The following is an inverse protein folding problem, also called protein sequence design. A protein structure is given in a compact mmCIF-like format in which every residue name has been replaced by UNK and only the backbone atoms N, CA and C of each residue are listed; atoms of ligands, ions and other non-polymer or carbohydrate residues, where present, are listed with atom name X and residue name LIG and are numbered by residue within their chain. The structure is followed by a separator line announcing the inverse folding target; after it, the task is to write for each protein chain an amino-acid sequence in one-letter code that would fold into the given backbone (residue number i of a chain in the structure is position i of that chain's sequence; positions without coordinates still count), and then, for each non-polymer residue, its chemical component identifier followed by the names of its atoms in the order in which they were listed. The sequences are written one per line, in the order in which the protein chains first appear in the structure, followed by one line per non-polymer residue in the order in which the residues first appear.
data_IF_797259268902
#
_entry.id   IF_797259268902
#
_cell.length_a   1.000
_cell.length_b   1.000
_cell.length_c   1.000
_cell.angle_alpha   90.00
_cell.angle_beta   90.00
_cell.angle_gamma   90.00
#
_symmetry.space_group_name_H-M   'P 1'
#
loop_
_entity.id
_entity.type
_entity.pdbx_description
1 polymer ?
#
# COMPACT_ATOMS: atom_id res chain seq x y z
N UNK A 1 22.19 -15.82 -25.22
CA UNK A 1 21.20 -14.40 -24.95
C UNK A 1 22.64 -13.49 -23.94
N UNK A 2 22.92 -12.58 -24.75
CA UNK A 2 23.46 -11.59 -23.91
C UNK A 2 22.78 -10.57 -23.03
N UNK A 3 23.26 -10.51 -21.08
CA UNK A 3 22.84 -9.81 -20.80
C UNK A 3 23.15 -8.27 -21.41
N UNK A 4 22.80 -7.74 -21.51
CA UNK A 4 23.19 -6.13 -22.07
C UNK A 4 22.58 -5.63 -20.75
N UNK A 5 23.91 -5.67 -19.62
CA UNK A 5 23.83 -4.49 -18.41
C UNK A 5 23.28 -3.04 -19.26
N UNK A 6 22.38 -2.70 -19.08
CA UNK A 6 22.36 -0.81 -19.54
C UNK A 6 22.99 -0.09 -18.32
N UNK A 7 23.44 0.47 -18.10
CA UNK A 7 24.22 1.46 -17.51
C UNK A 7 22.66 2.19 -16.60
N UNK A 8 22.62 2.02 -15.75
CA UNK A 8 21.49 2.85 -15.02
C UNK A 8 21.74 4.00 -14.58
N UNK A 9 21.54 5.14 -14.16
CA UNK A 9 21.58 6.31 -12.71
C UNK A 9 20.58 6.63 -12.31
N UNK A 10 20.53 6.72 -11.11
CA UNK A 10 19.19 6.84 -10.40
C UNK A 10 20.29 7.90 -9.30
N UNK A 11 19.02 8.98 -9.16
CA UNK A 11 18.94 10.19 -8.30
C UNK A 11 17.93 10.44 -7.95
N UNK A 12 17.93 10.47 -6.02
CA UNK A 12 16.77 10.74 -5.44
C UNK A 12 16.94 11.70 -4.47
N UNK A 13 16.49 12.86 -4.03
CA UNK A 13 16.50 13.93 -3.30
C UNK A 13 14.88 14.07 -2.83
N UNK A 14 15.04 14.23 -1.17
CA UNK A 14 13.79 14.25 -0.78
C UNK A 14 13.80 15.38 0.32
N UNK A 15 13.06 15.87 1.21
CA UNK A 15 12.78 16.40 2.13
C UNK A 15 12.05 15.88 3.56
N UNK A 16 11.75 16.50 4.66
CA UNK A 16 10.72 15.50 4.98
C UNK A 16 11.02 16.49 6.70
N UNK A 17 9.37 17.37 7.04
CA UNK A 17 9.45 17.71 8.23
C UNK A 17 8.72 17.72 9.38
N UNK A 18 8.85 17.44 10.64
CA UNK A 18 8.22 17.17 11.51
C UNK A 18 8.29 18.00 12.62
N UNK A 19 6.80 18.41 13.33
CA UNK A 19 6.70 19.07 14.79
C UNK A 19 5.64 17.99 15.71
N UNK A 20 6.39 18.62 16.50
CA UNK A 20 5.45 18.03 17.95
C UNK A 20 5.06 18.87 18.98
N UNK A 21 3.69 19.15 19.18
CA UNK A 21 3.57 20.12 20.58
C UNK A 21 2.35 19.27 21.82
N UNK A 22 2.29 20.23 22.61
CA UNK A 22 2.28 19.58 23.68
C UNK A 22 0.95 18.64 23.82
N UNK A 23 0.38 17.57 24.86
CA UNK A 23 -0.89 17.32 24.34
C UNK A 23 -1.05 15.92 23.72
N UNK A 24 0.45 15.25 23.48
CA UNK A 24 0.73 14.04 22.50
C UNK A 24 0.12 14.39 20.86
N UNK A 25 -0.10 15.71 20.37
CA UNK A 25 0.06 16.04 18.87
C UNK A 25 1.82 15.99 18.15
N UNK A 26 1.40 15.54 17.03
CA UNK A 26 2.95 15.68 16.05
C UNK A 26 2.10 15.48 14.77
N UNK A 27 2.62 16.02 13.85
CA UNK A 27 2.70 16.17 12.26
C UNK A 27 3.84 16.33 11.58
N UNK A 28 4.11 15.27 10.80
CA UNK A 28 5.28 15.19 9.76
C UNK A 28 4.61 15.42 8.38
N UNK A 29 6.07 15.59 7.58
CA UNK A 29 5.37 15.79 6.34
C UNK A 29 6.82 15.78 5.22
N UNK A 30 6.54 15.28 4.51
CA UNK A 30 7.45 14.44 3.35
C UNK A 30 7.49 14.68 1.82
N UNK A 31 8.16 14.67 1.18
CA UNK A 31 8.58 14.76 -0.30
C UNK A 31 9.45 14.35 -0.83
N UNK A 32 9.49 12.98 -1.28
CA UNK A 32 10.76 12.48 -2.27
C UNK A 32 10.86 12.76 -3.98
N UNK A 33 11.88 13.45 -4.44
CA UNK A 33 11.60 13.34 -5.75
C UNK A 33 12.97 12.27 -6.60
N UNK A 34 12.63 11.44 -7.27
CA UNK A 34 13.67 10.61 -8.20
C UNK A 34 13.47 10.74 -9.38
N UNK A 35 14.71 10.55 -9.97
CA UNK A 35 14.97 10.38 -11.42
C UNK A 35 16.17 9.37 -11.72
N UNK A 36 16.34 9.55 -13.37
CA UNK A 36 17.38 8.76 -13.89
C UNK A 36 17.48 8.16 -15.16
N UNK A 37 18.46 8.10 -15.24
CA UNK A 37 18.79 7.64 -17.04
C UNK A 37 18.44 5.72 -16.87
N UNK A 38 18.08 5.29 -18.05
CA UNK A 38 17.46 4.71 -18.74
C UNK A 38 16.16 3.34 -17.39
N UNK A 39 15.55 4.43 -17.07
CA UNK A 39 14.67 4.30 -16.10
C UNK A 39 13.34 4.47 -16.36
N UNK A 40 12.26 3.73 -16.50
CA UNK A 40 10.92 3.10 -16.36
C UNK A 40 10.02 4.96 -16.63
N UNK A 41 10.56 5.71 -15.90
CA UNK A 41 10.47 7.17 -16.29
C UNK A 41 11.79 8.17 -15.93
N UNK A 42 12.20 9.27 -16.50
CA UNK A 42 12.61 9.99 -16.34
C UNK A 42 13.40 10.78 -14.95
N UNK A 43 11.73 11.50 -14.56
CA UNK A 43 11.56 11.76 -13.40
C UNK A 43 10.21 11.10 -12.63
N UNK A 44 9.94 11.07 -11.37
CA UNK A 44 9.02 10.72 -10.55
C UNK A 44 8.57 11.22 -8.90
N UNK A 45 7.77 11.43 -8.46
CA UNK A 45 7.39 11.53 -6.99
C UNK A 45 7.54 10.09 -6.67
N UNK A 46 8.37 9.84 -5.53
CA UNK A 46 8.33 8.33 -4.98
C UNK A 46 7.65 8.49 -3.64
N UNK A 47 7.58 10.01 -3.14
CA UNK A 47 6.99 9.56 -2.17
C UNK A 47 6.20 11.35 -1.26
N UNK A 48 5.08 11.43 -1.61
CA UNK A 48 4.32 12.61 -1.23
C UNK A 48 3.11 12.34 0.07
N UNK A 49 3.99 12.99 1.59
CA UNK A 49 3.03 12.36 2.38
C UNK A 49 2.13 13.73 3.68
N UNK A 50 1.84 13.51 4.27
CA UNK A 50 1.38 13.71 5.46
C UNK A 50 0.56 13.03 6.88
N UNK A 51 1.54 13.05 7.28
CA UNK A 51 1.07 12.48 8.72
C UNK A 51 0.31 13.46 10.06
N UNK A 52 -0.84 12.64 10.56
CA UNK A 52 -0.61 13.49 11.81
C UNK A 52 -1.09 12.49 13.17
N UNK A 53 -0.34 12.60 14.14
CA UNK A 53 -0.66 11.60 15.47
C UNK A 53 -1.33 12.28 16.37
N UNK A 54 -2.31 11.49 16.99
CA UNK A 54 -2.38 11.81 18.59
C UNK A 54 -2.24 10.86 19.31
N UNK A 55 -1.32 10.98 20.22
CA UNK A 55 -0.84 9.90 20.86
C UNK A 55 -1.04 8.92 20.62
N UNK A 56 -1.20 7.67 20.40
CA UNK A 56 -1.08 6.31 19.79
C UNK A 56 -1.40 6.20 18.52
N UNK A 57 -2.40 7.25 17.85
CA UNK A 57 -3.33 6.85 16.99
C UNK A 57 -2.68 7.87 15.38
N UNK A 58 -2.36 7.18 14.56
CA UNK A 58 -1.95 8.09 13.34
C UNK A 58 -2.44 8.05 12.27
N UNK A 59 -2.89 8.98 11.73
CA UNK A 59 -3.30 9.44 10.09
C UNK A 59 -2.60 9.92 9.38
N UNK A 60 -2.20 9.18 8.15
CA UNK A 60 -1.21 9.47 7.19
C UNK A 60 -2.38 9.34 5.54
N UNK A 61 -1.99 10.53 4.62
CA UNK A 61 -2.45 10.75 3.66
C UNK A 61 -1.10 10.78 2.71
N UNK A 62 -1.46 10.43 1.44
CA UNK A 62 -0.14 10.15 0.56
C UNK A 62 0.44 8.96 0.17
N UNK A 63 1.25 9.09 -0.94
CA UNK A 63 2.27 8.28 -0.99
C UNK A 63 3.50 8.20 -0.16
N UNK A 64 3.54 6.39 0.92
CA UNK A 64 4.58 6.70 1.88
C UNK A 64 5.08 5.37 2.09
N UNK A 65 6.52 5.12 2.05
CA UNK A 65 7.10 4.01 2.19
C UNK A 65 7.03 3.68 3.47
N UNK A 66 6.61 2.22 3.42
CA UNK A 66 6.27 1.52 4.63
C UNK A 66 7.34 0.64 4.21
N UNK A 67 8.15 0.51 5.21
CA UNK A 67 9.09 -0.73 5.53
C UNK A 67 8.54 -1.88 6.82
N UNK A 68 7.58 -2.72 5.92
CA UNK A 68 7.42 -4.05 6.76
C UNK A 68 6.16 -4.30 8.04
N UNK A 69 5.50 -3.34 7.56
CA UNK A 69 4.17 -3.21 8.44
C UNK A 69 3.44 -4.41 7.95
N UNK A 70 2.38 -5.55 8.82
CA UNK A 70 2.58 -5.18 10.07
C UNK A 70 3.73 -6.05 10.72
N UNK A 71 4.88 -6.96 10.08
CA UNK A 71 6.10 -7.66 10.23
C UNK A 71 7.25 -7.00 9.78
N UNK A 72 8.35 -6.16 10.37
CA UNK A 72 9.23 -5.75 10.32
C UNK A 72 10.48 -7.03 9.68
N UNK A 73 11.01 -6.45 8.40
CA UNK A 73 11.74 -7.11 7.82
C UNK A 73 12.95 -6.87 7.74
N UNK A 74 13.86 -7.72 7.73
CA UNK A 74 15.57 -6.81 7.55
C UNK A 74 15.27 -6.72 6.31
N UNK A 75 15.06 -5.62 5.64
CA UNK A 75 15.44 -4.92 3.82
C UNK A 75 16.30 -6.02 3.40
N UNK A 76 17.77 -6.04 4.19
CA UNK A 76 18.91 -6.63 3.43
C UNK A 76 18.90 -7.95 3.39
N UNK A 77 17.75 -8.62 3.90
CA UNK A 77 17.57 -10.43 3.39
C UNK A 77 16.29 -10.49 2.75
N UNK A 78 15.18 -9.25 2.80
CA UNK A 78 13.98 -9.73 2.19
C UNK A 78 13.65 -8.77 0.80
N UNK A 79 13.47 -9.11 -0.17
CA UNK A 79 12.32 -7.80 -1.22
C UNK A 79 11.48 -7.52 -0.47
N UNK A 80 10.84 -7.23 0.49
CA UNK A 80 9.27 -7.50 0.83
C UNK A 80 8.82 -8.43 1.84
N UNK A 81 7.41 -7.54 1.47
CA UNK A 81 6.31 -8.83 2.13
C UNK A 81 5.46 -9.28 0.68
N UNK A 82 4.85 -9.89 1.08
CA UNK A 82 4.20 -10.72 -0.02
C UNK A 82 3.40 -10.25 -1.25
N UNK A 83 3.02 -8.71 -0.25
CA UNK A 83 1.59 -8.20 -1.42
C UNK A 83 2.40 -7.01 -1.46
N UNK A 84 3.34 -6.22 -0.65
CA UNK A 84 4.30 -4.69 -0.98
C UNK A 84 5.74 -4.98 -1.05
N UNK A 85 6.36 -5.22 -2.10
CA UNK A 85 7.36 -5.35 -2.52
C UNK A 85 8.50 -3.76 -1.73
N UNK A 86 9.55 -4.35 -1.68
CA UNK A 86 10.17 -3.18 -1.39
C UNK A 86 10.61 -1.88 -2.14
N UNK A 87 10.56 -2.10 -3.11
CA UNK A 87 10.83 -1.58 -4.60
C UNK A 87 9.87 -0.61 -5.50
N UNK A 88 8.52 -1.39 -4.72
CA UNK A 88 7.22 -1.30 -5.68
C UNK A 88 6.71 0.49 -5.10
N UNK A 89 6.70 1.36 -5.92
CA UNK A 89 5.94 2.78 -5.47
C UNK A 89 4.94 2.54 -4.39
N UNK A 90 4.64 3.21 -3.90
CA UNK A 90 3.89 3.26 -2.34
C UNK A 90 2.60 4.10 -2.95
N UNK A 91 1.63 3.05 -2.87
CA UNK A 91 -0.30 3.39 -3.25
C UNK A 91 -0.36 5.15 -2.16
N UNK A 92 -0.65 6.15 -2.86
CA UNK A 92 -1.26 6.81 -2.45
C UNK A 92 -2.86 6.35 -1.94
N UNK A 93 -2.65 6.69 -0.17
CA UNK A 93 -4.06 6.29 0.11
C UNK A 93 -3.96 7.17 1.61
N UNK A 94 -5.73 6.92 2.19
CA UNK A 94 -5.78 7.40 3.43
C UNK A 94 -5.53 6.22 4.38
N UNK A 95 -5.13 6.48 5.38
CA UNK A 95 -4.35 5.22 6.69
C UNK A 95 -4.60 6.35 8.00
N UNK A 96 -5.12 5.24 8.90
CA UNK A 96 -5.53 5.23 9.65
C UNK A 96 -5.56 4.15 10.38
N UNK A 97 -4.70 4.04 12.13
CA UNK A 97 -4.19 3.05 12.77
C UNK A 97 -3.19 3.48 13.47
N UNK A 98 -2.91 2.63 14.70
CA UNK A 98 -1.99 2.57 15.65
C UNK A 98 -0.51 1.96 15.27
N UNK A 99 0.44 2.50 14.44
CA UNK A 99 1.79 2.10 14.27
C UNK A 99 2.33 1.23 15.52
N UNK A 100 2.17 1.83 16.40
CA UNK A 100 3.21 1.26 17.64
C UNK A 100 2.16 0.21 18.69
N UNK A 101 2.57 -0.79 19.55
CA UNK A 101 1.80 -1.75 20.01
C UNK A 101 1.29 -1.09 21.09
N UNK A 102 -0.09 -0.93 21.21
CA UNK A 102 -0.45 -0.13 22.19
C UNK A 102 -1.15 -1.32 23.56
N UNK A 103 -0.67 -1.65 24.55
CA UNK A 103 -1.31 -2.10 25.46
C UNK A 103 -3.02 -1.55 25.65
N UNK A 104 -3.52 -2.89 26.40
CA UNK A 104 -4.79 -2.89 26.21
C UNK A 104 -5.27 -2.62 27.55
N UNK A 105 -5.75 -1.53 28.18
CA UNK A 105 -6.12 -1.25 29.80
C UNK A 105 -6.72 -2.49 30.57
N UNK A 106 -6.70 -2.75 31.93
CA UNK A 106 -7.26 -3.62 32.48
C UNK A 106 -6.69 -5.00 32.21
N UNK A 107 -5.91 -5.40 31.32
CA UNK A 107 -4.85 -6.64 30.91
C UNK A 107 -3.69 -6.89 31.52
N UNK A 108 -3.00 -5.90 32.70
CA UNK A 108 -2.32 -6.43 33.44
C UNK A 108 -0.73 -6.45 32.61
N UNK A 109 -1.01 -5.50 31.51
CA UNK A 109 -0.01 -5.32 30.39
C UNK A 109 0.60 -6.79 29.74
N UNK A 110 -0.52 -7.97 29.60
CA UNK A 110 -1.05 -8.87 29.03
C UNK A 110 -0.97 -9.35 27.47
N UNK A 111 -1.90 -8.10 27.32
CA UNK A 111 -1.99 -7.47 25.82
C UNK A 111 -2.03 -5.99 25.10
N UNK A 112 -1.39 -6.35 24.34
CA UNK A 112 -0.82 -5.35 23.39
C UNK A 112 -1.62 -5.34 22.07
N UNK A 113 -1.98 -4.56 21.46
CA UNK A 113 -2.46 -4.37 19.67
C UNK A 113 -1.92 -3.04 18.82
N UNK A 114 -1.47 -3.52 17.53
CA UNK A 114 -0.86 -2.45 16.63
C UNK A 114 -2.08 -2.93 15.36
N UNK A 115 -2.21 -2.03 14.31
CA UNK A 115 -2.89 -2.41 13.29
C UNK A 115 -3.18 -0.92 12.35
N UNK A 116 -4.22 -1.20 11.23
CA UNK A 116 -4.09 0.19 10.82
C UNK A 116 -5.65 -0.45 9.71
N UNK A 117 -6.44 0.91 9.50
CA UNK A 117 -7.21 0.36 8.10
C UNK A 117 -6.81 1.63 7.15
N UNK A 118 -6.45 1.12 5.92
CA UNK A 118 -6.19 2.28 5.22
C UNK A 118 -7.41 1.92 3.35
N UNK A 119 -7.33 3.20 2.65
CA UNK A 119 -8.13 3.36 1.65
C UNK A 119 -7.25 4.23 0.61
N UNK A 120 -6.79 3.53 -0.86
CA UNK A 120 -6.14 3.89 -1.99
C UNK A 120 -6.63 3.93 -3.20
N UNK A 121 -5.63 4.42 -4.24
CA UNK A 121 -6.06 4.64 -5.72
C UNK A 121 -4.53 3.40 -5.86
N UNK A 122 -4.76 2.63 -7.13
CA UNK A 122 -3.59 2.01 -7.58
C UNK A 122 -3.50 3.09 -8.72
N UNK A 123 -1.80 3.75 -8.88
CA UNK A 123 -1.65 4.47 -9.76
C UNK A 123 -0.68 3.83 -10.40
N UNK A 124 -0.66 3.73 -12.14
CA UNK A 124 0.43 3.17 -12.88
C UNK A 124 1.34 4.11 -13.68
N UNK A 125 0.97 5.57 -13.57
CA UNK A 125 1.62 6.31 -14.41
C UNK A 125 1.06 5.97 -16.00
N UNK A 126 -0.33 5.85 -16.11
CA UNK A 126 -0.62 4.84 -17.40
C UNK A 126 0.09 3.74 -18.24
N UNK A 127 1.29 3.65 -17.39
CA UNK A 127 1.79 2.31 -18.24
C UNK A 127 1.15 0.94 -18.76
N UNK A 128 0.07 0.71 -17.86
CA UNK A 128 -1.09 -0.09 -18.87
C UNK A 128 -1.13 0.21 -20.20
N UNK A 129 -1.62 1.40 -20.42
CA UNK A 129 -2.69 2.09 -21.50
C UNK A 129 -1.54 2.08 -22.25
N UNK A 130 0.04 2.53 -21.58
CA UNK A 130 1.26 2.99 -22.88
C UNK A 130 1.35 1.41 -23.06
N UNK A 131 1.81 0.02 -22.59
CA UNK A 131 2.15 -0.50 -23.42
C UNK A 131 1.12 -1.56 -23.50
N UNK A 132 -0.35 -1.55 -23.89
CA UNK A 132 -1.46 -2.46 -24.17
C UNK A 132 -0.97 -2.40 -25.49
N UNK A 133 -1.19 -3.41 -25.88
CA UNK A 133 -0.79 -4.22 -27.43
C UNK A 133 -2.48 -3.81 -27.79
N UNK A 134 -3.25 -4.18 -29.13
CA UNK A 134 -3.77 -3.76 -29.79
C UNK A 134 -5.17 -5.47 -29.30
N UNK A 135 -5.98 -4.54 -28.80
CA UNK A 135 -7.02 -5.84 -28.49
C UNK A 135 -6.65 -5.57 -26.92
N UNK A 136 -6.10 -5.61 -26.47
CA UNK A 136 -5.66 -5.99 -24.49
C UNK A 136 -6.01 -5.31 -24.06
N UNK A 137 -7.28 -5.39 -23.06
CA UNK A 137 -7.27 -5.06 -21.92
C UNK A 137 -6.48 -4.78 -20.97
N UNK A 138 -6.41 -3.39 -20.59
CA UNK A 138 -5.81 -2.90 -19.36
C UNK A 138 -7.03 -2.37 -18.07
N UNK A 139 -6.45 -1.91 -16.98
CA UNK A 139 -7.55 -1.45 -15.92
C UNK A 139 -7.28 -0.04 -15.50
N UNK A 140 -7.86 0.63 -14.94
CA UNK A 140 -7.24 2.10 -14.51
C UNK A 140 -8.59 2.33 -13.41
N UNK A 141 -7.99 3.55 -12.48
CA UNK A 141 -8.98 4.08 -11.61
C UNK A 141 -9.07 2.48 -10.51
N UNK A 142 -8.44 1.60 -10.23
CA UNK A 142 -8.32 0.73 -9.58
C UNK A 142 -8.27 1.15 -7.75
N UNK A 143 -9.51 0.70 -7.01
CA UNK A 143 -9.01 0.98 -5.60
C UNK A 143 -9.08 0.02 -4.68
N UNK A 144 -8.16 0.42 -3.59
CA UNK A 144 -6.85 -0.28 -3.55
C UNK A 144 -7.53 -0.21 -1.17
N UNK A 145 -7.66 -1.58 -0.63
CA UNK A 145 -7.96 -1.39 0.53
C UNK A 145 -7.13 -2.09 1.06
N UNK A 146 -6.44 -2.01 2.38
CA UNK A 146 -5.45 -2.60 3.21
C UNK A 146 -6.12 -2.41 4.61
N UNK A 147 -5.63 -3.77 5.60
CA UNK A 147 -6.35 -3.63 6.67
C UNK A 147 -5.38 -4.69 7.67
N UNK A 148 -4.98 -4.40 8.55
CA UNK A 148 -4.40 -5.25 9.48
C UNK A 148 -4.37 -5.01 11.35
N UNK A 149 -4.53 -6.27 11.94
CA UNK A 149 -4.46 -6.40 13.11
C UNK A 149 -3.37 -7.48 13.86
N UNK A 150 -2.32 -6.67 14.58
CA UNK A 150 -1.85 -7.64 15.85
C UNK A 150 -1.88 -7.20 17.00
N UNK A 151 -2.06 -8.77 17.23
CA UNK A 151 -2.25 -8.35 18.95
C UNK A 151 -0.85 -9.32 19.44
N UNK A 152 0.02 -8.82 20.46
CA UNK A 152 1.15 -9.33 21.32
C UNK A 152 0.56 -9.76 22.69
N UNK A 153 0.44 -10.96 22.90
CA UNK A 153 0.50 -11.58 24.02
C UNK A 153 1.87 -11.99 25.20
N UNK A 154 1.83 -11.50 26.03
CA UNK A 154 2.67 -12.02 27.07
C UNK A 154 3.21 -10.24 28.20
N UNK A 155 4.03 -10.66 29.00
CA UNK A 155 4.67 -9.38 29.68
C UNK A 155 6.04 -9.96 30.43
N UNK A 156 7.18 -9.27 29.73
CA UNK A 156 8.50 -9.89 29.80
C UNK A 156 8.95 -9.41 30.94
N UNK A 157 7.90 -8.63 31.90
CA UNK A 157 8.80 -8.36 33.25
C UNK A 157 8.16 -9.59 34.42
N UNK A 158 7.11 -10.22 33.83
CA UNK A 158 6.72 -11.38 34.86
C UNK A 158 7.31 -13.10 33.63
N UNK A 159 7.04 -13.02 32.84
CA UNK A 159 7.32 -14.30 31.84
C UNK A 159 8.61 -13.55 30.63
N UNK A 160 9.35 -14.30 30.46
CA UNK A 160 10.55 -14.02 29.17
C UNK A 160 9.74 -14.52 27.79
N UNK A 161 8.60 -14.61 27.47
CA UNK A 161 7.99 -15.39 26.46
C UNK A 161 7.14 -14.11 26.20
N UNK A 162 6.77 -13.99 24.44
CA UNK A 162 5.81 -13.07 23.89
C UNK A 162 5.20 -14.03 22.59
N UNK A 163 4.01 -13.68 22.47
CA UNK A 163 3.14 -14.41 21.59
C UNK A 163 2.75 -13.32 20.73
N UNK A 164 2.66 -13.37 19.47
CA UNK A 164 2.42 -12.27 18.22
C UNK A 164 1.45 -12.64 17.37
N UNK A 165 0.33 -12.74 17.37
CA UNK A 165 -0.93 -13.21 16.08
C UNK A 165 -0.94 -12.19 15.69
N UNK A 166 -1.42 -12.16 14.02
CA UNK A 166 -1.81 -10.88 13.15
C UNK A 166 -2.09 -11.70 11.97
N UNK A 167 -3.02 -10.78 11.45
CA UNK A 167 -4.21 -10.91 10.21
C UNK A 167 -3.57 -9.40 9.46
N UNK A 168 -2.93 -9.68 8.38
CA UNK A 168 -2.99 -8.93 6.96
C UNK A 168 -3.95 -9.23 5.88
N UNK A 169 -4.71 -7.88 5.48
CA UNK A 169 -5.79 -8.38 4.41
C UNK A 169 -5.90 -6.79 3.51
N UNK A 170 -5.56 -7.49 2.18
CA UNK A 170 -5.37 -6.05 1.23
C UNK A 170 -6.23 -7.28 -0.27
N UNK A 171 -7.49 -6.10 -0.32
CA UNK A 171 -7.94 -6.52 -1.79
C UNK A 171 -8.09 -5.42 -2.42
N UNK A 172 -7.88 -5.39 -3.90
CA UNK A 172 -8.17 -4.07 -4.78
C UNK A 172 -9.80 -4.74 -5.52
N UNK A 173 -10.63 -3.33 -5.79
CA UNK A 173 -11.61 -3.22 -5.82
C UNK A 173 -12.49 -1.73 -7.08
N UNK A 174 -13.44 -1.82 -7.64
CA UNK A 174 -13.56 -1.02 -8.25
C UNK A 174 -12.73 -0.69 -9.87
N UNK A 175 -12.39 0.30 -9.95
CA UNK A 175 -11.99 0.44 -11.33
C UNK A 175 -12.89 0.49 -12.65
N UNK A 176 -12.05 0.48 -13.62
CA UNK A 176 -12.48 0.36 -15.25
C UNK A 176 -11.61 -0.09 -15.81
N UNK A 177 -11.99 -1.21 -16.58
CA UNK A 177 -11.42 -2.02 -17.84
C UNK A 177 -11.77 -1.38 -19.37
N UNK A 178 -10.63 -1.09 -20.13
CA UNK A 178 -10.50 -0.55 -21.18
C UNK A 178 -9.85 -1.34 -22.45
N UNK A 179 -9.99 -1.48 -23.60
CA UNK A 179 -9.23 -1.75 -24.58
C UNK A 179 -8.89 -0.99 -25.54
N UNK A 180 -7.99 -1.01 -25.92
CA UNK A 180 -6.43 -0.24 -27.26
C UNK A 180 -6.96 -0.77 -28.36
N UNK A 181 -8.04 -0.77 -29.25
CA UNK A 181 -8.17 -0.73 -30.62
C UNK A 181 -7.13 -0.82 -31.31
N UNK A 182 -7.14 -1.52 -32.67
CA UNK A 182 -5.85 -1.83 -33.78
C UNK A 182 -5.74 0.44 -34.19
N UNK A 183 -7.11 1.23 -33.98
CA UNK A 183 -6.81 2.24 -34.75
C UNK A 183 -6.21 3.55 -33.93
N UNK A 184 -6.04 2.98 -32.09
CA UNK A 184 -5.59 3.82 -31.58
C UNK A 184 -6.20 4.31 -30.41
N UNK A 185 -8.14 3.65 -30.68
CA UNK A 185 -9.14 4.32 -29.67
C UNK A 185 -9.23 3.44 -28.56
N UNK A 186 -9.49 4.39 -27.84
CA UNK A 186 -9.96 3.32 -26.31
C UNK A 186 -11.02 3.54 -26.24
N UNK A 187 -11.40 2.24 -25.78
CA UNK A 187 -13.49 2.10 -25.50
C UNK A 187 -13.23 1.06 -24.14
N UNK A 188 -13.87 1.84 -23.12
CA UNK A 188 -14.33 1.40 -21.89
C UNK A 188 -15.34 -0.05 -22.45
N UNK A 189 -14.56 -1.15 -21.83
CA UNK A 189 -15.68 -2.17 -21.69
C UNK A 189 -16.48 -3.05 -20.83
N UNK A 190 -16.21 -2.24 -19.12
CA UNK A 190 -16.78 -2.48 -18.30
C UNK A 190 -16.40 -1.64 -17.07
N UNK A 191 -17.39 -1.28 -16.14
CA UNK A 191 -16.92 -0.30 -15.02
C UNK A 191 -17.35 -1.38 -13.83
N UNK A 192 -16.26 -1.68 -13.02
CA UNK A 192 -16.67 -2.06 -11.82
C UNK A 192 -16.99 -1.50 -10.04
N UNK A 193 -18.16 -1.89 -9.56
CA UNK A 193 -18.94 -1.10 -8.47
C UNK A 193 -17.68 -0.57 -7.34
N UNK A 194 -17.91 0.85 -7.20
CA UNK A 194 -16.53 1.51 -6.45
C UNK A 194 -17.68 2.42 -5.28
N UNK A 195 -18.77 2.12 -5.27
CA UNK A 195 -19.67 2.60 -4.16
C UNK A 195 -19.51 2.27 -2.88
N UNK A 196 -19.97 3.16 -1.35
CA UNK A 196 -20.54 2.95 -0.40
C UNK A 196 -20.29 1.22 0.26
N UNK A 197 -20.91 0.63 -0.50
CA UNK A 197 -21.29 -0.68 -0.45
C UNK A 197 -19.84 -2.06 -0.52
N UNK A 198 -19.45 -1.24 -1.82
CA UNK A 198 -18.25 -1.82 -2.03
C UNK A 198 -17.03 -1.54 -1.12
N UNK A 199 -16.69 -0.47 -0.64
CA UNK A 199 -15.98 -0.25 0.16
C UNK A 199 -16.30 -1.07 1.90
N UNK A 200 -17.66 -1.00 1.98
CA UNK A 200 -17.71 -2.06 3.05
C UNK A 200 -17.54 -3.81 2.77
N UNK A 201 -17.83 -3.86 1.59
CA UNK A 201 -16.90 -5.56 1.56
C UNK A 201 -15.62 -5.49 1.30
N UNK A 202 -15.04 -4.53 0.78
CA UNK A 202 -13.50 -4.93 1.16
C UNK A 202 -13.10 -4.81 2.64
N UNK A 203 -13.81 -4.36 3.84
CA UNK A 203 -13.49 -4.63 5.33
C UNK A 203 -14.03 -5.37 5.39
N UNK A 204 -14.77 -6.86 4.82
CA UNK A 204 -14.94 -7.90 5.08
C UNK A 204 -13.93 -8.98 4.81
N UNK A 205 -13.26 -9.88 4.96
CA UNK A 205 -12.54 -10.92 4.47
C UNK A 205 -13.46 -11.68 3.19
N UNK A 206 -13.81 -11.51 1.75
CA UNK A 206 -14.07 -12.29 1.10
C UNK A 206 -14.00 -14.08 1.04
N UNK A 207 -15.03 -14.52 1.29
CA UNK A 207 -15.00 -15.47 1.27
C UNK A 207 -15.74 -15.49 -0.50
N UNK A 208 -14.55 -16.32 -1.70
CA UNK A 208 -14.61 -16.13 -2.47
C UNK A 208 -14.61 -14.75 -3.42
N UNK A 209 -13.74 -14.61 -4.18
CA UNK A 209 -13.42 -13.50 -5.44
C UNK A 209 -14.41 -13.10 -6.46
N UNK A 210 -14.69 -12.45 -6.54
CA UNK A 210 -15.38 -11.16 -7.47
C UNK A 210 -14.08 -11.16 -8.80
N UNK A 211 -12.80 -11.56 -8.47
CA UNK A 211 -11.81 -11.39 -9.30
C UNK A 211 -11.49 -12.53 -10.17
N UNK A 212 -12.22 -13.71 -9.91
CA UNK A 212 -12.08 -15.08 -10.44
C UNK A 212 -12.84 -14.52 -11.63
N UNK A 213 -13.84 -13.51 -12.08
CA UNK A 213 -14.00 -13.02 -13.21
C UNK A 213 -13.79 -11.78 -14.33
N UNK A 214 -11.87 -11.91 -13.76
CA UNK A 214 -10.92 -11.31 -14.68
C UNK A 214 -9.87 -12.02 -15.39
N UNK A 215 -10.01 -13.43 -15.24
CA UNK A 215 -9.07 -13.90 -15.89
C UNK A 215 -9.91 -15.47 -16.54
N UNK A 216 -10.73 -15.47 -16.23
CA UNK A 216 -11.39 -16.55 -17.08
C UNK A 216 -12.65 -16.72 -17.83
N UNK A 217 -11.84 -16.48 -19.41
CA UNK A 217 -12.96 -16.60 -20.20
C UNK A 217 -11.54 -16.83 -21.44
N UNK A 218 -11.13 -17.53 -21.12
CA UNK A 218 -10.65 -18.47 -22.44
C UNK A 218 -11.20 -19.57 -22.93
N UNK A 219 -12.05 -19.65 -24.01
CA UNK A 219 -12.82 -20.81 -24.36
C UNK A 219 -13.21 -20.10 -25.74
#
# INVERSE_FOLDING_TARGET
LGDVYKRQAYLRAGVQWQKEWQHGWRVQAGADLAGGKNLTADFFVQQAYMDVAWKAIKMSIGSKERNGFPLEKDVRLSSGMMVEGANARPIPQVRVGLPEYLTVPFTGNWLALKGHIAYGLCTDGNWQEEFAGADEPFLKDVLYHSKSLMLRFGNREKLPLELEIGLLDIAQFGGKRYVKNADGSIKLLKKYPAGLKSFFKALVPAQESTLQNVEGNHS
#
